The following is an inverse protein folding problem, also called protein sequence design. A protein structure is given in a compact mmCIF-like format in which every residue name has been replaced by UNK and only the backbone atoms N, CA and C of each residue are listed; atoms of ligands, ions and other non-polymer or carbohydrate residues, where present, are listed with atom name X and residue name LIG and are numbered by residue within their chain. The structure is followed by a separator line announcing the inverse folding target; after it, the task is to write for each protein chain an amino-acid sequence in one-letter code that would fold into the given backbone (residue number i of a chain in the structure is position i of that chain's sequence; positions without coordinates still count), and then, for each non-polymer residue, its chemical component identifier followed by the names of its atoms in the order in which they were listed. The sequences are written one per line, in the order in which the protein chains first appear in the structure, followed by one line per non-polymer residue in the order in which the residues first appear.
data_IF_699865613781
#
_entry.id   IF_699865613781
#
_cell.length_a   1.000
_cell.length_b   1.000
_cell.length_c   1.000
_cell.angle_alpha   90.00
_cell.angle_beta   90.00
_cell.angle_gamma   90.00
#
_symmetry.space_group_name_H-M   'P 1'
#
loop_
_entity.id
_entity.type
_entity.pdbx_description
1 polymer ?
#
# COMPACT_ATOMS: atom_id res chain seq x y z
N UNK A 1 16.16 -11.37 26.18
CA UNK A 1 15.48 -10.86 24.94
C UNK A 1 14.31 -12.13 24.34
N UNK A 2 14.33 -13.57 24.52
CA UNK A 2 13.96 -14.75 24.74
C UNK A 2 12.50 -15.33 25.08
N UNK A 3 12.12 -13.61 26.22
CA UNK A 3 10.77 -14.39 26.93
C UNK A 3 9.49 -13.93 26.76
N UNK A 4 9.85 -12.71 25.56
CA UNK A 4 8.28 -12.12 25.23
C UNK A 4 7.61 -12.89 23.96
N UNK A 5 7.90 -13.41 23.57
CA UNK A 5 7.95 -13.85 22.33
C UNK A 5 7.11 -15.25 22.70
N UNK A 6 7.39 -16.19 23.49
CA UNK A 6 6.86 -17.10 23.94
C UNK A 6 5.85 -16.96 24.38
N UNK A 7 5.33 -16.12 25.47
CA UNK A 7 3.58 -15.78 25.50
C UNK A 7 3.31 -15.37 24.67
N UNK A 8 2.98 -15.11 23.41
CA UNK A 8 2.11 -14.72 22.56
C UNK A 8 1.77 -15.74 21.25
N UNK A 9 3.12 -16.95 21.38
CA UNK A 9 2.92 -17.95 20.34
C UNK A 9 1.99 -19.12 21.54
N UNK A 10 1.83 -19.00 23.20
CA UNK A 10 1.32 -20.00 23.67
C UNK A 10 0.11 -19.65 24.03
N UNK A 11 -0.73 -18.58 23.60
CA UNK A 11 -1.92 -17.78 23.39
C UNK A 11 -2.44 -17.95 22.28
N UNK A 12 -1.42 -18.05 21.20
CA UNK A 12 -2.20 -18.26 19.55
C UNK A 12 -2.19 -20.03 19.53
N UNK A 13 -1.44 -20.66 20.68
CA UNK A 13 -2.40 -22.85 20.21
C UNK A 13 -3.25 -22.58 21.11
N UNK A 14 -3.83 -21.71 21.97
CA UNK A 14 -4.71 -22.40 22.77
C UNK A 14 -6.20 -21.83 22.17
N UNK A 15 -6.54 -21.36 20.94
CA UNK A 15 -7.52 -20.78 20.19
C UNK A 15 -7.70 -21.42 19.41
N UNK A 16 -6.95 -23.11 19.24
CA UNK A 16 -7.39 -23.88 18.23
C UNK A 16 -8.37 -24.92 17.42
N UNK A 17 -9.44 -24.43 18.60
CA UNK A 17 -10.74 -25.09 18.76
C UNK A 17 -11.93 -24.49 18.92
N UNK A 18 -12.48 -23.57 18.13
CA UNK A 18 -13.84 -23.91 17.28
C UNK A 18 -13.52 -22.88 15.96
N UNK A 19 -14.63 -23.20 15.34
CA UNK A 19 -14.62 -22.59 13.29
C UNK A 19 -14.58 -21.21 13.42
N UNK A 20 -13.94 -20.28 14.14
CA UNK A 20 -13.87 -18.55 13.55
C UNK A 20 -13.68 -18.44 12.46
N UNK A 21 -13.97 -17.10 12.49
CA UNK A 21 -14.18 -16.83 10.65
C UNK A 21 -12.67 -17.17 10.11
N UNK A 22 -12.89 -17.72 8.60
CA UNK A 22 -11.83 -17.85 7.96
C UNK A 22 -10.91 -16.62 7.34
N UNK A 23 -11.49 -15.59 7.79
CA UNK A 23 -11.61 -14.28 7.05
C UNK A 23 -10.26 -13.80 8.07
N UNK A 24 -11.01 -13.64 9.08
CA UNK A 24 -9.67 -13.01 10.71
C UNK A 24 -8.82 -13.85 10.89
N UNK A 25 -8.38 -15.13 10.88
CA UNK A 25 -7.25 -15.86 11.15
C UNK A 25 -6.77 -16.03 9.74
N UNK A 26 -7.10 -15.55 8.38
CA UNK A 26 -6.02 -15.23 7.72
C UNK A 26 -5.52 -14.10 7.37
N UNK A 27 -6.15 -12.78 7.93
CA UNK A 27 -5.19 -11.34 8.16
C UNK A 27 -4.40 -11.57 9.26
N UNK A 28 -4.46 -12.51 10.38
CA UNK A 28 -2.78 -12.89 11.66
C UNK A 28 -2.35 -13.75 10.82
N UNK A 29 -1.99 -14.70 9.63
CA UNK A 29 -1.35 -15.50 9.51
C UNK A 29 -0.56 -13.97 8.23
N UNK A 30 -1.20 -13.69 7.37
CA UNK A 30 -0.79 -12.61 6.39
C UNK A 30 0.03 -11.91 7.29
N UNK A 31 -0.35 -11.39 8.61
CA UNK A 31 0.67 -10.68 9.22
C UNK A 31 1.96 -11.12 9.83
N UNK A 32 1.68 -12.55 10.53
CA UNK A 32 2.99 -13.56 10.56
C UNK A 32 3.48 -13.66 9.86
N UNK A 33 3.51 -14.40 8.45
CA UNK A 33 4.00 -14.49 7.55
C UNK A 33 5.00 -13.67 6.97
N UNK A 34 4.20 -12.05 6.55
CA UNK A 34 4.99 -11.00 6.33
C UNK A 34 5.92 -10.83 7.22
N UNK A 35 5.99 -11.20 8.36
CA UNK A 35 7.13 -10.35 9.47
C UNK A 35 7.97 -11.50 9.63
N UNK A 36 7.91 -13.15 9.73
CA UNK A 36 8.66 -14.18 10.29
C UNK A 36 9.25 -14.72 8.84
N UNK A 37 9.08 -14.63 7.65
CA UNK A 37 9.26 -15.14 6.09
C UNK A 37 9.52 -14.63 5.70
N UNK A 38 10.80 -15.06 4.80
CA UNK A 38 10.98 -14.37 3.25
C UNK A 38 10.20 -14.32 2.21
N UNK A 39 9.28 -13.35 2.35
CA UNK A 39 8.42 -12.97 1.26
C UNK A 39 8.64 -12.77 0.05
N UNK A 40 9.76 -12.09 -0.11
CA UNK A 40 10.53 -11.07 -1.17
C UNK A 40 10.44 -11.51 -2.53
N UNK A 41 9.98 -10.75 -3.45
CA UNK A 41 9.69 -11.02 -4.65
C UNK A 41 11.04 -11.93 -5.50
N UNK A 42 11.00 -12.70 -6.15
CA UNK A 42 12.34 -13.73 -6.45
C UNK A 42 12.12 -13.32 -7.82
N UNK A 43 13.60 -13.29 -8.32
CA UNK A 43 14.28 -12.66 -9.52
C UNK A 43 13.30 -11.44 -10.37
N UNK A 44 12.77 -11.03 -9.47
CA UNK A 44 12.16 -9.32 -10.22
C UNK A 44 12.54 -8.11 -9.35
N UNK A 45 12.99 -7.26 -9.32
CA UNK A 45 13.12 -6.46 -8.13
C UNK A 45 12.26 -4.85 -8.74
N UNK A 46 12.80 -3.98 -7.61
CA UNK A 46 11.37 -2.32 -7.99
C UNK A 46 11.97 -1.63 -9.23
N UNK A 47 13.37 -1.79 -9.91
CA UNK A 47 14.09 -1.44 -10.84
C UNK A 47 14.28 -0.09 -10.64
N UNK A 48 14.64 0.65 -9.12
CA UNK A 48 14.86 2.05 -8.87
C UNK A 48 16.33 1.54 -8.67
N UNK A 49 16.89 0.54 -8.75
CA UNK A 49 18.78 0.40 -8.58
C UNK A 49 18.88 0.73 -9.82
N UNK A 50 18.29 0.90 -11.32
CA UNK A 50 18.74 0.75 -12.51
C UNK A 50 18.66 2.67 -12.96
N UNK A 51 17.99 3.45 -11.83
CA UNK A 51 18.24 4.84 -11.70
C UNK A 51 19.22 5.23 -10.91
N UNK A 52 20.03 6.74 -11.40
CA UNK A 52 20.57 7.48 -10.21
C UNK A 52 19.64 8.99 -10.75
N UNK A 53 19.89 9.45 -9.11
CA UNK A 53 19.60 10.83 -9.41
C UNK A 53 20.70 12.20 -9.89
N UNK A 54 21.13 12.79 -10.74
CA UNK A 54 21.78 13.06 -11.11
C UNK A 54 22.93 14.11 -9.69
N UNK A 55 23.82 14.28 -9.32
CA UNK A 55 24.94 14.62 -8.61
C UNK A 55 24.97 15.89 -8.70
N UNK A 56 24.37 17.06 -7.81
CA UNK A 56 24.85 18.64 -7.78
C UNK A 56 25.95 18.86 -6.86
N UNK A 57 27.19 19.03 -7.39
CA UNK A 57 28.24 19.43 -6.35
C UNK A 57 28.15 21.07 -5.74
N UNK A 58 27.33 21.40 -5.84
CA UNK A 58 27.25 22.88 -5.77
C UNK A 58 25.51 23.44 -6.07
N UNK A 59 24.95 22.55 -5.45
CA UNK A 59 23.58 22.91 -5.24
C UNK A 59 23.21 24.19 -5.22
N UNK A 60 23.81 25.15 -4.46
CA UNK A 60 23.47 26.84 -4.17
C UNK A 60 22.29 26.80 -3.76
N UNK A 61 21.72 25.94 -2.64
CA UNK A 61 20.59 25.32 -1.64
C UNK A 61 20.78 25.41 -0.51
N UNK A 62 19.63 25.97 0.39
CA UNK A 62 20.23 25.45 2.02
C UNK A 62 18.79 24.18 2.06
N UNK A 63 19.93 23.53 3.07
CA UNK A 63 19.07 22.15 3.21
C UNK A 63 17.51 22.19 4.00
N UNK A 64 17.77 23.41 4.98
CA UNK A 64 16.97 24.13 5.42
C UNK A 64 15.69 24.15 5.12
N UNK A 65 15.83 24.60 3.92
CA UNK A 65 14.58 25.15 2.90
C UNK A 65 14.11 24.39 1.99
N UNK A 66 14.64 23.12 2.00
CA UNK A 66 13.69 22.23 0.75
C UNK A 66 12.64 21.69 1.19
N UNK A 67 11.45 22.21 0.46
CA UNK A 67 10.10 22.03 0.39
C UNK A 67 9.84 20.39 -0.02
N UNK A 68 9.14 19.79 0.53
CA UNK A 68 8.54 18.06 0.59
C UNK A 68 7.51 18.36 0.02
N UNK A 69 6.37 19.73 0.49
CA UNK A 69 5.18 19.74 0.66
C UNK A 69 4.29 19.25 -0.39
N UNK A 70 3.39 18.87 -0.45
CA UNK A 70 2.16 18.80 -1.59
C UNK A 70 1.29 18.60 -1.15
N UNK A 71 0.23 18.19 -2.55
CA UNK A 71 -1.24 18.26 -2.15
C UNK A 71 -1.93 16.97 -2.40
N UNK A 72 -2.55 16.63 -2.01
CA UNK A 72 -3.75 15.38 -2.67
C UNK A 72 -4.69 15.40 -2.01
N UNK A 73 -5.76 14.98 -2.87
CA UNK A 73 -7.07 15.05 -2.57
C UNK A 73 -7.58 16.24 -1.77
N UNK A 74 -7.58 17.34 -1.75
CA UNK A 74 -7.45 18.26 -1.12
C UNK A 74 -6.75 18.59 0.27
N UNK A 75 -5.97 17.61 0.81
CA UNK A 75 -4.92 18.00 2.09
C UNK A 75 -3.70 18.31 0.99
N UNK A 76 -3.21 18.53 2.37
CA UNK A 76 -1.85 18.92 2.56
C UNK A 76 -0.95 18.07 3.05
N UNK A 77 0.30 17.38 2.56
CA UNK A 77 0.99 16.49 3.26
C UNK A 77 2.14 17.05 3.22
N UNK A 78 2.83 17.24 4.22
CA UNK A 78 4.47 17.45 4.59
C UNK A 78 5.72 16.74 3.67
N UNK A 79 5.10 15.30 3.25
CA UNK A 79 5.98 14.94 2.27
C UNK A 79 5.07 13.76 1.21
N UNK A 80 5.71 13.57 -0.16
CA UNK A 80 4.59 12.95 -0.92
C UNK A 80 4.67 11.16 -0.66
N UNK A 81 4.89 11.12 0.78
CA UNK A 81 4.51 9.79 1.80
C UNK A 81 3.31 9.05 1.83
N UNK A 82 2.81 8.06 1.69
CA UNK A 82 1.84 6.81 2.11
C UNK A 82 1.91 5.98 2.85
N UNK A 83 1.63 5.60 3.75
CA UNK A 83 1.61 4.61 4.32
C UNK A 83 0.51 3.60 3.42
N UNK A 84 1.29 2.58 2.60
CA UNK A 84 -0.41 1.89 2.46
C UNK A 84 -0.74 0.63 3.01
N UNK A 85 -1.87 0.25 2.10
CA UNK A 85 -2.93 -0.64 2.58
C UNK A 85 -2.64 -1.95 3.08
N UNK A 86 -2.30 -1.97 4.23
CA UNK A 86 -1.91 -3.72 5.39
C UNK A 86 -3.06 -4.13 5.90
N UNK A 87 -2.95 -4.14 7.03
CA UNK A 87 -4.32 -4.65 7.91
C UNK A 87 -5.47 -4.49 8.53
N UNK A 88 -6.18 -5.36 9.18
CA UNK A 88 -7.56 -4.90 9.83
C UNK A 88 -8.04 -6.24 10.06
N UNK A 89 -9.24 -5.95 11.10
CA UNK A 89 -10.35 -7.06 10.85
C UNK A 89 -10.03 -7.86 11.98
N UNK A 90 -9.00 -8.28 12.53
CA UNK A 90 -8.56 -8.84 14.24
C UNK A 90 -8.26 -8.31 15.32
N UNK A 91 -8.22 -8.22 16.34
CA UNK A 91 -8.70 -7.53 17.37
C UNK A 91 -7.18 -7.05 17.52
N UNK A 92 -6.13 -8.20 17.25
CA UNK A 92 -4.36 -8.00 17.58
C UNK A 92 -4.03 -7.22 16.44
N UNK A 93 -4.42 -6.83 15.68
CA UNK A 93 -4.09 -5.98 14.49
C UNK A 93 -4.44 -4.50 14.72
N UNK A 94 -5.65 -4.43 15.29
CA UNK A 94 -6.06 -3.14 15.50
C UNK A 94 -4.98 -1.88 16.25
N UNK A 95 -3.58 -2.32 17.35
CA UNK A 95 -2.61 -1.55 17.75
C UNK A 95 -1.90 -1.29 16.54
N UNK A 96 -1.65 -1.99 15.21
CA UNK A 96 -1.14 -1.68 14.58
C UNK A 96 -1.68 -0.43 13.45
N UNK A 97 -3.03 -0.41 13.49
CA UNK A 97 -3.70 0.51 13.00
C UNK A 97 -3.48 1.82 13.43
N UNK A 98 -3.78 1.91 14.72
CA UNK A 98 -3.70 2.99 15.62
C UNK A 98 -2.34 3.62 15.81
N UNK A 99 -0.93 2.69 15.78
CA UNK A 99 0.21 3.18 15.81
C UNK A 99 0.39 4.20 14.36
N UNK A 100 0.41 3.30 13.38
CA UNK A 100 0.02 3.72 11.68
C UNK A 100 -0.83 5.36 11.98
N UNK A 101 -1.36 5.30 11.95
CA UNK A 101 -2.53 6.18 12.22
C UNK A 101 -1.80 7.72 12.65
N UNK A 102 -1.75 6.86 14.04
CA UNK A 102 -0.77 8.29 15.29
C UNK A 102 0.58 8.80 14.46
N UNK A 103 1.01 8.46 13.87
CA UNK A 103 2.77 8.37 13.21
C UNK A 103 2.13 9.16 11.27
N UNK A 104 0.98 9.01 11.10
CA UNK A 104 0.99 9.32 10.17
C UNK A 104 0.53 10.81 10.13
N UNK A 105 -0.49 11.53 11.31
CA UNK A 105 -0.76 12.78 11.45
C UNK A 105 -0.04 13.14 12.56
N UNK A 106 1.06 13.09 13.13
CA UNK A 106 2.33 13.67 13.71
C UNK A 106 3.19 14.19 12.84
N UNK A 107 3.33 13.39 11.42
CA UNK A 107 4.20 13.13 10.51
C UNK A 107 3.69 14.32 9.34
N UNK A 108 2.19 14.31 9.19
CA UNK A 108 1.18 15.05 7.89
C UNK A 108 1.33 14.29 7.08
N UNK A 109 1.32 12.88 7.37
CA UNK A 109 1.51 12.22 5.82
C UNK A 109 0.08 11.38 5.58
N UNK A 110 -0.31 10.51 4.59
CA UNK A 110 -1.18 9.55 4.90
C UNK A 110 -1.17 8.40 4.98
N UNK A 111 -2.40 7.70 4.86
CA UNK A 111 -2.30 5.80 4.78
C UNK A 111 -3.88 5.69 4.60
N UNK A 112 -4.31 4.16 3.93
CA UNK A 112 -4.83 3.50 3.32
C UNK A 112 -5.17 2.09 4.70
N UNK A 113 -6.38 2.25 5.18
CA UNK A 113 -6.25 0.90 5.93
C UNK A 113 -6.18 -0.49 4.80
N UNK A 114 -6.01 -1.90 5.49
CA UNK A 114 -6.12 -3.05 5.08
C UNK A 114 -7.39 -3.23 4.64
N UNK A 115 -7.84 -4.27 3.75
CA UNK A 115 -9.33 -4.63 3.20
C UNK A 115 -10.59 -4.61 4.83
N UNK A 116 -11.62 -4.18 4.43
CA UNK A 116 -12.44 -3.68 5.34
C UNK A 116 -13.44 -4.85 5.04
N UNK A 117 -13.15 -5.94 4.04
CA UNK A 117 -14.37 -6.85 4.11
C UNK A 117 -14.72 -7.40 5.47
N UNK A 118 -13.66 -8.27 6.63
CA UNK A 118 -14.33 -8.32 7.57
C UNK A 118 -15.32 -7.75 8.48
N UNK A 119 -15.08 -6.34 8.46
CA UNK A 119 -16.01 -5.90 8.91
C UNK A 119 -17.30 -5.05 7.87
N UNK A 120 -17.41 -5.40 7.15
CA UNK A 120 -18.40 -5.37 6.15
C UNK A 120 -19.37 -6.46 6.09
N UNK A 121 -18.62 -7.54 6.80
CA UNK A 121 -19.57 -8.78 7.36
C UNK A 121 -19.82 -8.93 8.84
N UNK A 122 -19.01 -8.43 9.64
CA UNK A 122 -19.29 -8.09 10.85
C UNK A 122 -18.95 -6.98 11.54
N UNK A 123 -19.52 -6.11 11.68
CA UNK A 123 -19.99 -5.22 12.25
C UNK A 123 -18.89 -4.91 13.70
N UNK A 124 -19.19 -5.69 14.57
CA UNK A 124 -18.31 -5.95 15.55
C UNK A 124 -16.55 -5.87 15.54
N UNK A 125 -16.18 -5.66 14.05
CA UNK A 125 -14.77 -5.59 13.69
C UNK A 125 -14.54 -4.10 13.64
N UNK A 126 -15.28 -4.06 13.04
CA UNK A 126 -15.55 -2.32 12.97
C UNK A 126 -14.06 -0.87 13.41
N UNK A 127 -14.39 -1.10 14.65
CA UNK A 127 -13.75 -0.62 15.61
C UNK A 127 -12.19 -0.71 15.14
N UNK A 128 -11.50 -1.90 14.42
CA UNK A 128 -10.07 -2.14 14.23
C UNK A 128 -9.89 -1.11 13.11
N UNK A 129 -10.68 -0.59 11.92
CA UNK A 129 -10.22 0.08 10.96
C UNK A 129 -10.72 1.84 11.80
N UNK A 130 -11.25 2.04 12.84
CA UNK A 130 -11.63 3.29 12.60
C UNK A 130 -10.44 3.81 13.09
N UNK A 131 -9.90 4.41 12.31
CA UNK A 131 -8.22 5.22 12.35
C UNK A 131 -8.67 6.92 12.85
N UNK A 132 -9.90 7.37 12.36
CA UNK A 132 -10.07 8.98 11.86
C UNK A 132 -9.86 9.60 13.67
N UNK A 133 -9.95 8.54 14.45
CA UNK A 133 -9.80 9.63 15.99
C UNK A 133 -8.17 9.39 16.22
N UNK A 134 -7.46 8.51 15.44
CA UNK A 134 -5.95 9.13 15.95
C UNK A 134 -5.27 9.55 14.56
N UNK A 135 -6.21 10.09 13.81
CA UNK A 135 -5.61 10.97 12.56
C UNK A 135 -6.79 11.72 12.10
N UNK A 136 -6.94 12.60 12.86
CA UNK A 136 -8.65 13.42 12.47
C UNK A 136 -7.94 14.58 11.23
N UNK A 137 -6.92 14.69 10.98
CA UNK A 137 -6.51 15.80 9.83
C UNK A 137 -5.61 14.91 8.42
N UNK A 138 -5.06 13.43 8.75
CA UNK A 138 -4.33 12.85 7.98
C UNK A 138 -5.22 12.74 6.79
N UNK A 139 -4.69 12.36 5.30
CA UNK A 139 -5.06 11.62 4.29
C UNK A 139 -5.76 10.45 4.91
N UNK A 140 -7.03 9.90 4.63
CA UNK A 140 -7.30 8.29 5.00
C UNK A 140 -8.04 7.77 3.81
N UNK A 141 -7.58 6.89 3.51
CA UNK A 141 -8.54 5.91 2.49
C UNK A 141 -8.72 4.49 2.79
N UNK A 142 -9.95 4.81 2.36
CA UNK A 142 -11.16 3.05 2.97
C UNK A 142 -10.27 2.14 1.85
N UNK A 143 -10.60 1.11 2.17
CA UNK A 143 -9.97 -0.26 1.44
C UNK A 143 -11.05 -1.58 0.91
N UNK A 144 -11.35 -1.88 -0.15
CA UNK A 144 -12.40 -3.51 -0.28
C UNK A 144 -11.62 -3.93 -1.55
N UNK A 145 -11.30 -5.28 -1.43
CA UNK A 145 -11.18 -5.49 -2.84
C UNK A 145 -12.24 -5.44 -4.13
N UNK A 146 -11.51 -5.06 -4.87
CA UNK A 146 -12.92 -4.70 -6.20
C UNK A 146 -13.20 -6.47 -6.65
N UNK A 147 -12.57 -7.25 -6.49
CA UNK A 147 -13.39 -8.44 -7.17
C UNK A 147 -13.91 -9.11 -6.05
N UNK A 148 -14.74 -8.18 -4.92
CA UNK A 148 -16.00 -8.38 -3.99
C UNK A 148 -17.24 -7.88 -5.07
N UNK A 149 -17.07 -7.06 -5.50
CA UNK A 149 -18.04 -6.49 -6.49
C UNK A 149 -18.80 -7.77 -7.34
N UNK A 150 -17.75 -8.78 -7.74
CA UNK A 150 -18.48 -9.93 -8.10
C UNK A 150 -18.89 -11.12 -7.34
N UNK A 151 -19.01 -10.69 -5.77
CA UNK A 151 -19.65 -12.10 -5.31
C UNK A 151 -20.35 -10.92 -4.12
N UNK A 152 -21.53 -10.14 -4.24
CA UNK A 152 -22.39 -9.58 -3.78
C UNK A 152 -22.19 -8.54 -3.37
N UNK A 153 -21.31 -7.99 -3.08
CA UNK A 153 -20.65 -5.81 -2.86
C UNK A 153 -21.28 -5.27 -3.75
N UNK A 154 -21.51 -4.16 -3.30
CA UNK A 154 -22.03 -3.22 -4.28
C UNK A 154 -21.77 -1.50 -3.79
N UNK A 155 -22.85 -0.44 -4.16
CA UNK A 155 -21.81 0.69 -4.16
C UNK A 155 -22.32 0.80 -2.52
N UNK A 156 -23.37 0.12 -1.60
CA UNK A 156 -23.01 0.54 -0.28
C UNK A 156 -22.01 0.06 1.07
N UNK A 157 -21.98 -1.33 0.26
CA UNK A 157 -20.50 -1.84 1.02
C UNK A 157 -19.89 -0.86 0.35
N UNK A 158 -19.24 -0.03 -0.38
CA UNK A 158 -18.23 0.79 -0.62
C UNK A 158 -18.35 2.05 0.52
N UNK A 159 -19.72 2.71 0.30
CA UNK A 159 -19.98 3.92 0.94
C UNK A 159 -19.91 3.17 2.55
N UNK A 160 -20.58 2.18 3.03
CA UNK A 160 -20.15 1.44 4.31
C UNK A 160 -18.50 1.64 4.76
N UNK A 161 -17.72 0.86 3.72
CA UNK A 161 -16.78 1.24 3.98
C UNK A 161 -15.74 2.31 4.57
N UNK A 162 -16.50 3.65 3.73
CA UNK A 162 -15.74 4.94 3.33
C UNK A 162 -16.08 5.84 4.58
N UNK A 163 -17.23 5.31 4.91
CA UNK A 163 -18.34 6.19 6.21
C UNK A 163 -17.60 5.29 7.63
N UNK A 164 -16.91 4.49 7.56
CA UNK A 164 -16.58 3.82 8.93
C UNK A 164 -15.25 4.35 9.63
N UNK A 165 -14.32 4.95 8.40
CA UNK A 165 -13.53 5.34 8.72
C UNK A 165 -13.18 7.07 8.78
N UNK A 166 -14.66 7.04 7.75
CA UNK A 166 -14.81 8.53 7.65
C UNK A 166 -13.68 9.32 6.42
N UNK A 167 -13.18 8.13 5.06
CA UNK A 167 -11.91 8.23 4.25
C UNK A 167 -12.14 9.51 3.62
N UNK A 168 -11.53 9.85 2.93
CA UNK A 168 -11.38 10.75 2.00
C UNK A 168 -11.36 9.88 0.33
N UNK A 169 -11.08 9.42 0.47
CA UNK A 169 -11.29 8.16 -0.97
C UNK A 169 -11.67 6.86 -0.62
N UNK A 170 -12.01 5.92 -1.45
CA UNK A 170 -12.00 4.61 -1.92
C UNK A 170 -10.87 3.95 -2.49
N UNK A 171 -10.11 3.28 -2.11
CA UNK A 171 -8.95 2.44 -2.43
C UNK A 171 -9.99 0.49 -2.83
N UNK A 172 -10.05 0.29 -4.27
CA UNK A 172 -10.92 -0.74 -4.29
C UNK A 172 -9.05 -1.54 -5.28
N UNK A 173 -8.89 -2.69 -4.14
CA UNK A 173 -7.59 -3.34 -4.73
C UNK A 173 -7.67 -4.86 -5.77
N UNK A 174 -7.06 -4.47 -6.56
CA UNK A 174 -7.02 -5.54 -7.63
C UNK A 174 -5.76 -6.21 -6.86
N UNK A 175 -6.14 -7.86 -6.94
CA UNK A 175 -5.50 -8.98 -6.80
C UNK A 175 -5.47 -10.37 -7.09
N UNK A 176 -5.79 -10.37 -8.80
CA UNK A 176 -5.84 -11.53 -9.36
C UNK A 176 -4.94 -12.71 -9.04
N UNK A 177 -3.64 -12.29 -9.15
CA UNK A 177 -2.56 -13.25 -8.66
C UNK A 177 -3.07 -14.24 -7.50
N UNK A 178 -3.01 -13.74 -6.46
CA UNK A 178 -3.18 -13.47 -5.05
C UNK A 178 -4.15 -14.63 -5.03
N UNK A 179 -5.52 -14.05 -5.65
CA UNK A 179 -6.84 -14.86 -5.21
C UNK A 179 -6.57 -16.27 -5.85
N UNK A 180 -5.97 -16.17 -7.26
CA UNK A 180 -5.47 -17.28 -8.29
C UNK A 180 -4.83 -18.50 -7.44
N UNK A 181 -3.61 -18.09 -6.55
CA UNK A 181 -3.46 -19.18 -5.88
C UNK A 181 -3.76 -19.28 -4.12
N UNK A 182 -4.47 -18.32 -3.86
CA UNK A 182 -5.04 -18.61 -2.11
C UNK A 182 -5.86 -19.99 -2.59
N UNK A 183 -6.01 -20.38 -1.57
CA UNK A 183 -6.66 -21.91 -1.47
C UNK A 183 -8.15 -21.54 -1.53
N UNK A 184 -8.89 -20.51 -0.64
CA UNK A 184 -9.98 -19.65 -0.82
C UNK A 184 -10.24 -18.51 -1.58
N UNK A 185 -9.57 -18.57 -2.90
CA UNK A 185 -9.64 -17.06 -3.43
C UNK A 185 -10.70 -17.05 -4.13
N UNK A 186 -11.14 -15.78 -4.36
CA UNK A 186 -12.41 -15.19 -5.38
C UNK A 186 -12.13 -15.20 -6.72
N UNK A 187 -11.89 -15.77 -7.67
CA UNK A 187 -11.33 -15.67 -8.98
C UNK A 187 -12.19 -15.31 -10.13
N UNK A 188 -13.58 -15.48 -9.93
CA UNK A 188 -14.28 -14.25 -10.98
C UNK A 188 -14.42 -13.19 -11.39
N UNK A 189 -13.45 -12.91 -12.11
CA UNK A 189 -13.21 -11.28 -12.49
C UNK A 189 -13.43 -10.80 -13.85
N UNK A 190 -14.68 -11.39 -14.36
CA UNK A 190 -15.17 -11.31 -14.99
C UNK A 190 -16.38 -10.09 -15.35
N UNK A 191 -16.04 -8.91 -16.10
CA UNK A 191 -17.38 -8.07 -16.06
C UNK A 191 -17.26 -7.34 -14.60
N UNK A 192 -15.90 -7.54 -14.25
CA UNK A 192 -15.37 -6.25 -12.90
C UNK A 192 -15.29 -5.06 -13.47
N UNK A 193 -14.80 -4.29 -14.31
CA UNK A 193 -14.69 -3.04 -14.79
C UNK A 193 -15.83 -2.41 -14.64
N UNK A 194 -17.10 -2.96 -14.91
CA UNK A 194 -18.51 -2.37 -15.38
C UNK A 194 -18.87 -2.07 -13.53
N UNK A 195 -18.68 -2.89 -12.81
CA UNK A 195 -18.73 -3.18 -11.44
C UNK A 195 -18.09 -2.14 -11.19
N UNK A 196 -17.15 -1.61 -11.43
CA UNK A 196 -16.08 -0.38 -10.67
C UNK A 196 -16.81 0.71 -11.35
N UNK A 197 -17.24 0.51 -12.54
CA UNK A 197 -17.52 2.02 -13.11
C UNK A 197 -19.03 2.39 -12.31
N UNK A 198 -19.55 1.40 -12.18
CA UNK A 198 -21.11 1.52 -11.15
C UNK A 198 -20.17 2.21 -9.85
N UNK A 199 -19.49 1.91 -9.33
CA UNK A 199 -18.84 2.46 -7.85
C UNK A 199 -18.79 3.70 -8.05
N UNK A 200 -17.83 3.99 -9.22
CA UNK A 200 -16.78 5.34 -9.01
C UNK A 200 -18.24 6.32 -10.18
N UNK A 201 -19.13 5.88 -10.40
CA UNK A 201 -20.49 6.87 -10.79
C UNK A 201 -21.29 7.28 -9.77
N UNK A 202 -21.45 6.65 -8.20
CA UNK A 202 -22.43 6.46 -7.65
C UNK A 202 -21.67 6.97 -6.48
N UNK A 203 -20.82 6.65 -5.57
CA UNK A 203 -19.73 6.84 -4.23
C UNK A 203 -19.06 8.62 -4.78
N UNK A 204 -19.61 9.15 -3.29
CA UNK A 204 -19.35 10.52 -3.26
C UNK A 204 -18.15 10.79 -3.32
N UNK A 205 -17.32 9.66 -2.83
CA UNK A 205 -15.39 9.98 -2.84
C UNK A 205 -15.20 9.13 -3.87
N UNK A 206 -13.75 9.92 -4.50
CA UNK A 206 -12.63 9.35 -5.53
C UNK A 206 -12.90 7.46 -5.35
N UNK A 207 -12.59 7.28 -6.02
CA UNK A 207 -11.93 6.17 -6.57
C UNK A 207 -10.84 5.73 -6.99
N UNK A 208 -9.77 5.23 -6.06
CA UNK A 208 -8.13 5.02 -6.58
C UNK A 208 -8.22 3.49 -6.78
N UNK A 209 -7.56 2.99 -7.82
CA UNK A 209 -7.75 1.31 -8.27
C UNK A 209 -6.09 1.30 -7.63
N UNK A 210 -5.78 -0.03 -7.06
CA UNK A 210 -4.72 -0.13 -6.85
C UNK A 210 -4.23 -1.86 -6.69
N UNK A 211 -3.08 -2.45 -7.53
CA UNK A 211 -2.56 -3.73 -7.02
C UNK A 211 -1.81 -3.92 -6.01
N UNK A 212 -1.51 -5.13 -5.74
CA UNK A 212 -0.97 -5.32 -4.37
C UNK A 212 0.37 -5.85 -4.65
N UNK A 213 1.32 -6.13 -5.70
CA UNK A 213 2.47 -6.41 -5.86
C UNK A 213 2.88 -6.71 -7.03
N UNK A 214 1.92 -6.86 -8.06
CA UNK A 214 2.36 -7.48 -9.45
C UNK A 214 2.12 -6.16 -10.60
N UNK A 215 1.82 -5.34 -10.46
CA UNK A 215 1.64 -4.02 -10.80
C UNK A 215 0.68 -3.61 -12.19
N UNK A 216 0.15 -2.53 -12.48
CA UNK A 216 -0.87 -2.01 -12.80
C UNK A 216 0.11 -1.32 -14.32
N UNK A 217 -0.29 -1.83 -15.20
CA UNK A 217 0.23 -1.50 -16.90
C UNK A 217 -0.10 -0.17 -17.34
N UNK A 218 -0.38 0.20 -18.64
CA UNK A 218 -0.35 1.52 -19.17
C UNK A 218 -2.13 1.09 -19.80
N UNK A 219 -2.23 -0.41 -20.34
CA UNK A 219 -3.11 -0.53 -20.88
C UNK A 219 -4.42 -0.79 -19.63
N UNK A 220 -4.37 -1.58 -19.01
CA UNK A 220 -4.79 -1.69 -17.29
C UNK A 220 -5.55 -0.10 -17.05
N UNK A 221 -4.46 0.57 -16.98
CA UNK A 221 -4.53 1.86 -16.25
C UNK A 221 -5.63 2.56 -16.73
N UNK A 222 -5.58 2.65 -18.24
CA UNK A 222 -6.40 3.41 -19.10
C UNK A 222 -8.02 3.49 -19.23
N UNK A 223 -8.22 1.85 -18.98
CA UNK A 223 -9.28 1.07 -18.87
C UNK A 223 -10.36 1.54 -18.10
N UNK A 224 -9.66 1.40 -16.62
CA UNK A 224 -9.96 2.01 -15.07
C UNK A 224 -10.22 3.63 -15.51
N UNK A 225 -9.42 4.32 -15.93
CA UNK A 225 -9.53 5.78 -16.22
C UNK A 225 -11.14 6.35 -16.91
N UNK A 226 -10.77 5.28 -18.00
CA UNK A 226 -12.20 5.82 -19.18
C UNK A 226 -13.63 5.08 -18.03
N UNK A 227 -13.43 3.95 -17.14
CA UNK A 227 -15.11 4.13 -16.13
C UNK A 227 -14.58 4.66 -15.14
N UNK A 228 -13.88 6.09 -15.00
CA UNK A 228 -14.50 7.10 -14.02
C UNK A 228 -13.40 7.05 -12.43
N UNK A 229 -12.03 5.45 -12.82
CA UNK A 229 -11.27 5.84 -11.41
C UNK A 229 -10.48 6.86 -11.86
N UNK A 230 -10.41 7.44 -10.34
CA UNK A 230 -10.02 9.06 -10.00
C UNK A 230 -7.90 9.08 -10.20
N UNK A 231 -7.61 7.82 -9.60
CA UNK A 231 -6.25 7.62 -9.33
C UNK A 231 -5.88 5.97 -9.37
N UNK A 232 -4.64 6.39 -9.99
CA UNK A 232 -4.10 4.64 -9.79
C UNK A 232 -3.18 4.59 -8.74
N UNK A 233 -2.73 3.47 -8.42
CA UNK A 233 -1.63 3.14 -7.06
C UNK A 233 -0.91 2.12 -7.58
N UNK A 234 0.08 2.02 -8.57
CA UNK A 234 0.52 1.14 -9.19
C UNK A 234 1.03 -0.34 -8.83
N UNK A 235 1.32 -0.62 -7.32
CA UNK A 235 1.75 -1.37 -6.25
C UNK A 235 2.69 -2.37 -7.04
N UNK A 236 3.88 -2.16 -7.87
CA UNK A 236 4.27 -3.16 -8.82
C UNK A 236 5.31 -4.00 -8.19
N UNK A 237 5.92 -4.94 -8.80
CA UNK A 237 6.60 -5.83 -8.78
C UNK A 237 8.21 -5.59 -7.63
N UNK A 238 8.99 -6.25 -7.06
CA UNK A 238 9.92 -6.47 -6.49
C UNK A 238 9.98 -5.80 -5.03
N UNK A 239 8.87 -5.90 -4.42
CA UNK A 239 8.37 -5.61 -3.01
C UNK A 239 8.14 -7.28 -2.66
N UNK A 240 7.29 -7.01 -1.56
CA UNK A 240 6.84 -8.11 -1.07
C UNK A 240 5.72 -8.73 -2.21
N UNK A 241 6.37 -10.37 -2.20
CA UNK A 241 5.25 -10.81 -2.96
C UNK A 241 4.01 -11.87 -2.78
N UNK A 242 2.99 -11.17 -2.96
CA UNK A 242 1.77 -12.30 -2.37
C UNK A 242 1.41 -13.33 -3.14
N UNK A 243 1.90 -14.08 -4.21
CA UNK A 243 2.07 -15.76 -4.06
C UNK A 243 3.13 -16.04 -2.68
N UNK A 244 4.26 -15.35 -2.30
CA UNK A 244 4.61 -15.87 -1.90
C UNK A 244 4.28 -15.93 -0.60
N UNK A 245 3.60 -15.38 0.07
CA UNK A 245 2.78 -15.23 0.96
C UNK A 245 1.47 -16.06 1.56
N UNK A 246 0.78 -16.26 -0.03
CA UNK A 246 -0.06 -17.80 -0.12
C UNK A 246 0.61 -18.68 0.18
N UNK A 247 2.02 -19.15 -0.90
CA UNK A 247 2.95 -20.16 -0.79
C UNK A 247 2.87 -20.68 0.79
N UNK A 248 3.40 -20.10 1.75
CA UNK A 248 3.22 -20.17 3.29
C UNK A 248 1.87 -21.12 3.38
N UNK A 249 0.98 -20.74 3.32
CA UNK A 249 -0.32 -20.65 3.51
C UNK A 249 -1.01 -22.31 2.94
N UNK A 250 -0.26 -22.62 1.90
CA UNK A 250 -0.63 -23.67 1.42
C UNK A 250 -0.71 -25.20 2.50
N UNK A 251 -1.84 -25.83 1.94
CA UNK A 251 -1.88 -27.20 2.94
C UNK A 251 -0.90 -28.29 2.07
N UNK A 252 -0.86 -28.34 0.53
CA UNK A 252 -0.28 -29.35 0.00
C UNK A 252 0.89 -28.55 -0.69
N UNK A 253 2.16 -29.73 -1.08
CA UNK A 253 3.17 -29.49 -1.97
C UNK A 253 2.79 -28.67 -2.95
N UNK A 254 1.95 -29.20 -4.05
CA UNK A 254 1.71 -29.02 -4.96
C UNK A 254 0.87 -27.60 -4.93
N UNK A 255 -0.06 -27.07 -4.54
CA UNK A 255 -0.25 -25.65 -3.75
C UNK A 255 0.98 -24.53 -3.73
N UNK A 256 1.48 -25.31 -2.61
CA UNK A 256 3.33 -24.69 -2.62
C UNK A 256 3.71 -24.30 -3.97
N UNK A 257 3.89 -25.16 -4.37
CA UNK A 257 4.88 -25.39 -5.81
C UNK A 257 4.42 -24.48 -7.07
N UNK A 258 2.88 -24.32 -6.95
CA UNK A 258 2.14 -23.55 -7.69
C UNK A 258 2.36 -22.34 -7.23
N UNK A 259 1.84 -21.66 -5.98
CA UNK A 259 2.10 -20.01 -5.49
C UNK A 259 3.52 -19.78 -5.26
N UNK A 260 4.56 -20.76 -5.62
CA UNK A 260 6.06 -20.25 -5.42
C UNK A 260 6.43 -20.17 -6.70
N UNK A 261 5.90 -20.84 -8.35
CA UNK A 261 6.05 -20.36 -9.44
C UNK A 261 5.90 -19.28 -10.35
N UNK A 262 4.83 -18.33 -9.02
CA UNK A 262 4.77 -17.18 -9.17
C UNK A 262 5.64 -15.74 -8.38
N UNK A 263 6.46 -16.50 -7.59
CA UNK A 263 7.18 -15.46 -7.36
C UNK A 263 7.73 -14.08 -7.43
N UNK A 264 8.40 -14.17 -9.05
CA UNK A 264 8.55 -13.09 -9.35
C UNK A 264 7.98 -12.51 -10.33
N UNK A 265 6.53 -13.05 -10.59
CA UNK A 265 5.11 -12.73 -11.52
C UNK A 265 5.31 -11.22 -10.83
N UNK A 266 5.33 -10.26 -12.58
CA UNK A 266 4.60 -8.81 -12.54
C UNK A 266 5.46 -7.92 -13.49
N UNK A 267 4.72 -7.08 -13.27
CA UNK A 267 5.52 -5.30 -13.54
C UNK A 267 6.16 -4.85 -12.43
N UNK A 268 8.08 -4.53 -13.00
CA UNK A 268 8.65 -3.90 -11.79
C UNK A 268 7.95 -2.53 -11.50
N UNK A 269 8.08 -1.67 -10.17
CA UNK A 269 7.43 -1.16 -9.21
C UNK A 269 7.92 0.86 -10.65
N UNK A 270 9.44 0.84 -11.20
CA UNK A 270 9.71 1.97 -11.68
C UNK A 270 8.76 1.91 -13.05
N UNK A 271 9.23 0.74 -13.80
CA UNK A 271 8.12 0.54 -15.45
C UNK A 271 6.65 0.72 -15.20
N UNK A 272 6.35 0.26 -14.27
CA UNK A 272 4.56 0.32 -13.75
C UNK A 272 4.20 2.15 -14.00
N UNK A 273 5.18 2.98 -13.04
CA UNK A 273 4.90 4.09 -12.92
C UNK A 273 5.02 4.49 -14.35
N UNK A 274 6.34 4.30 -15.17
CA UNK A 274 6.62 4.80 -16.48
C UNK A 274 5.54 4.89 -17.71
N UNK A 275 4.91 3.68 -17.90
CA UNK A 275 4.14 3.19 -18.63
C UNK A 275 2.49 4.15 -18.42
N UNK A 276 2.27 4.06 -16.84
CA UNK A 276 1.20 4.56 -16.88
C UNK A 276 1.19 6.18 -16.71
N UNK A 277 2.33 6.95 -16.00
CA UNK A 277 2.79 8.38 -16.33
C UNK A 277 2.96 8.72 -17.47
N UNK A 278 3.34 8.07 -18.76
CA UNK A 278 3.26 8.00 -20.25
C UNK A 278 1.94 7.87 -20.92
N UNK A 279 1.44 7.12 -20.54
CA UNK A 279 -0.03 6.70 -21.07
C UNK A 279 -1.14 7.88 -21.01
N UNK A 280 -0.98 8.26 -19.46
CA UNK A 280 -2.13 9.20 -18.35
C UNK A 280 -1.25 10.03 -18.06
N UNK A 281 -0.67 11.71 -18.59
CA UNK A 281 0.14 12.32 -18.21
C UNK A 281 -0.43 13.12 -16.72
N UNK A 282 -1.74 13.06 -16.48
CA UNK A 282 -2.42 13.44 -15.40
C UNK A 282 -3.50 13.17 -14.56
N UNK A 283 -3.29 11.32 -14.83
CA UNK A 283 -3.56 11.04 -13.63
C UNK A 283 -3.28 11.12 -12.28
N UNK A 284 -4.34 11.30 -11.40
CA UNK A 284 -2.95 10.90 -9.77
C UNK A 284 -2.65 9.95 -10.30
N UNK A 285 -1.26 9.48 -9.12
CA UNK A 285 -0.44 8.43 -9.51
C UNK A 285 0.48 7.96 -8.30
N UNK A 286 -0.07 6.97 -7.33
CA UNK A 286 0.77 6.68 -6.76
C UNK A 286 1.80 5.41 -6.85
N UNK A 287 3.31 5.82 -6.19
CA UNK A 287 4.34 5.04 -6.67
C UNK A 287 4.36 3.90 -5.77
N UNK A 288 3.82 2.29 -5.44
CA UNK A 288 3.92 2.19 -4.66
C UNK A 288 4.54 0.77 -4.81
N UNK A 289 5.14 -0.77 -4.14
CA UNK A 289 5.52 -1.68 -4.84
C UNK A 289 7.16 -1.50 -4.30
N UNK A 290 7.46 -1.67 -3.18
CA UNK A 290 8.78 -2.38 -2.65
C UNK A 290 9.79 -0.70 -2.43
N UNK A 291 9.20 0.05 -2.46
CA UNK A 291 10.08 1.55 -1.83
C UNK A 291 10.39 1.65 -0.38
N UNK A 292 11.58 1.73 -0.16
CA UNK A 292 12.09 1.40 1.14
C UNK A 292 12.95 2.63 1.66
N UNK A 293 12.92 3.04 1.43
CA UNK A 293 13.92 4.65 1.70
C UNK A 293 13.70 5.91 0.78
N UNK A 294 13.75 7.17 1.51
CA UNK A 294 13.26 8.45 1.19
C UNK A 294 14.24 8.28 -0.10
N UNK A 295 15.12 8.06 -0.67
CA UNK A 295 15.62 8.00 -2.43
C UNK A 295 15.24 6.90 -3.37
N UNK A 296 14.31 6.02 -2.81
CA UNK A 296 13.17 5.37 -3.21
C UNK A 296 12.06 6.40 -4.15
N UNK A 297 11.65 7.53 -2.88
CA UNK A 297 10.64 8.37 -3.03
C UNK A 297 11.09 9.11 -4.12
N UNK A 298 12.15 9.52 -3.76
CA UNK A 298 12.69 10.89 -4.92
C UNK A 298 12.97 10.33 -6.12
N UNK A 299 13.19 9.20 -6.55
CA UNK A 299 12.58 8.48 -7.69
C UNK A 299 12.13 7.90 -8.11
N UNK A 300 10.79 7.64 -7.43
CA UNK A 300 9.51 7.30 -8.08
C UNK A 300 8.81 8.62 -8.17
N UNK A 301 8.70 10.01 -7.88
CA UNK A 301 8.41 11.35 -7.71
C UNK A 301 8.96 12.09 -9.38
N UNK A 302 10.38 11.39 -9.54
CA UNK A 302 11.11 11.90 -10.35
C UNK A 302 10.85 11.04 -11.82
N UNK A 303 10.34 9.25 -11.46
CA UNK A 303 9.48 8.40 -12.76
C UNK A 303 8.10 9.40 -13.25
N UNK A 304 7.44 10.03 -12.18
CA UNK A 304 6.18 10.25 -12.36
C UNK A 304 5.23 10.19 -11.51
N UNK A 305 5.73 9.55 -10.76
CA UNK A 305 4.30 9.78 -9.57
C UNK A 305 4.26 10.78 -8.69
N UNK A 306 2.40 11.30 -8.74
CA UNK A 306 2.75 12.29 -7.45
C UNK A 306 2.84 12.34 -5.90
N UNK A 307 2.93 10.83 -5.70
CA UNK A 307 3.21 10.42 -4.04
C UNK A 307 3.73 9.02 -4.00
N UNK A 308 4.49 9.18 -3.28
CA UNK A 308 5.31 6.93 -2.74
C UNK A 308 4.66 6.63 -2.04
N UNK A 309 4.25 5.36 -1.66
CA UNK A 309 3.52 4.19 -0.80
C UNK A 309 4.67 3.53 -0.16
N UNK A 310 5.00 3.48 1.06
CA UNK A 310 5.65 2.35 1.69
C UNK A 310 4.95 1.15 2.71
N UNK A 311 4.72 0.25 2.72
CA UNK A 311 4.30 -0.94 3.32
C UNK A 311 4.78 -1.62 4.81
N UNK A 312 5.78 -2.72 4.28
CA UNK A 312 6.50 -3.63 5.06
C UNK A 312 7.23 -2.82 6.02
N UNK A 313 8.08 -1.87 5.92
CA UNK A 313 8.88 -1.14 6.83
C UNK A 313 8.10 -0.67 8.01
N UNK A 314 7.22 0.02 7.29
CA UNK A 314 6.02 0.58 8.62
C UNK A 314 4.96 -0.58 9.51
N UNK A 315 4.69 -1.39 8.69
CA UNK A 315 4.39 -2.80 9.16
C UNK A 315 5.75 -3.18 10.45
N UNK A 316 6.65 -3.32 10.12
CA UNK A 316 7.64 -3.61 10.98
C UNK A 316 8.03 -2.68 12.53
N UNK A 317 8.21 -1.56 12.10
CA UNK A 317 7.93 -0.63 13.02
C UNK A 317 6.57 -0.60 13.84
N UNK A 318 5.61 -0.65 13.52
CA UNK A 318 4.19 -0.22 14.33
C UNK A 318 4.05 -2.05 15.28
N UNK A 319 4.52 -2.90 14.84
CA UNK A 319 4.97 -4.00 15.86
C UNK A 319 5.20 -3.97 17.12
N UNK A 320 6.72 -2.85 16.72
CA UNK A 320 7.72 -3.17 17.97
C UNK A 320 6.74 -2.50 19.53
N UNK A 321 7.35 -2.52 20.19
CA UNK A 321 6.82 -2.17 21.49
C UNK A 321 6.51 -1.12 21.47
N UNK A 322 7.78 -0.11 20.84
CA UNK A 322 7.37 1.52 20.99
C UNK A 322 6.34 1.70 20.15
N UNK A 323 5.98 0.96 19.08
CA UNK A 323 4.46 1.48 18.44
C UNK A 323 4.37 2.73 17.35
N UNK A 324 3.36 3.43 17.90
CA UNK A 324 3.67 4.68 16.75
C UNK A 324 4.79 5.57 16.79
N UNK A 325 5.80 5.74 18.17
CA UNK A 325 6.89 5.89 18.10
C UNK A 325 8.32 5.27 17.44
N UNK A 326 7.94 4.18 16.82
CA UNK A 326 8.95 3.61 15.92
C UNK A 326 8.59 3.77 14.40
N UNK A 327 6.92 3.95 14.58
CA UNK A 327 6.58 4.40 12.73
C UNK A 327 6.97 5.79 12.60
N UNK A 328 6.58 6.78 13.65
CA UNK A 328 7.36 8.20 12.93
C UNK A 328 8.77 8.23 13.30
N UNK A 329 9.78 7.06 13.79
CA UNK A 329 11.10 7.69 13.61
C UNK A 329 11.57 6.59 12.07
N UNK A 330 11.07 5.76 11.48
CA UNK A 330 11.26 4.90 10.54
C UNK A 330 10.58 5.89 9.31
N UNK A 331 9.42 6.31 9.37
CA UNK A 331 8.56 7.41 8.41
C UNK A 331 9.63 8.93 8.33
N UNK A 332 10.02 9.67 9.32
CA UNK A 332 11.44 10.68 9.76
C UNK A 332 11.91 10.69 8.60
N UNK A 333 12.79 9.71 8.81
CA UNK A 333 13.70 9.20 7.74
C UNK A 333 14.08 8.95 6.89
N UNK A 334 12.68 8.54 6.07
CA UNK A 334 12.44 8.81 4.36
C UNK A 334 12.05 10.10 3.89
N UNK A 335 11.51 10.66 5.03
CA UNK A 335 11.45 12.08 4.83
C UNK A 335 12.93 13.00 4.83
N UNK A 336 13.67 12.82 5.58
CA UNK A 336 15.23 13.62 5.67
C UNK A 336 15.93 13.04 4.38
N UNK A 337 15.92 11.39 3.87
CA UNK A 337 16.69 10.88 3.26
C UNK A 337 16.29 11.64 1.49
N UNK A 338 14.71 11.90 1.86
CA UNK A 338 14.05 12.39 0.33
C UNK A 338 14.83 13.83 0.44
N UNK A 339 14.80 14.65 1.49
CA UNK A 339 15.42 15.94 1.71
C UNK A 339 16.99 16.17 1.22
N UNK A 340 17.46 15.55 1.06
CA UNK A 340 19.06 15.07 1.24
C UNK A 340 18.94 15.09 -0.22
N UNK A 341 18.20 13.86 -0.78
CA UNK A 341 18.58 13.47 -1.85
C UNK A 341 17.87 14.31 -2.96
N UNK A 342 17.01 15.56 -3.01
CA UNK A 342 16.61 16.84 -3.52
C UNK A 342 17.77 17.84 -3.36
N UNK A 343 18.43 17.80 -2.27
CA UNK A 343 19.13 18.76 -2.05
C UNK A 343 20.32 18.65 -2.97
N UNK A 344 21.24 17.25 -2.91
CA UNK A 344 22.37 16.71 -3.33
C UNK A 344 21.73 16.78 -5.22
N UNK A 345 20.88 16.88 -5.12
CA UNK A 345 20.36 17.00 -7.38
C UNK A 345 19.79 18.34 -7.37
N UNK A 346 19.78 19.20 -6.66
CA UNK A 346 20.07 20.90 -6.95
C UNK A 346 18.00 21.01 -6.96
N UNK A 347 17.81 20.35 -6.40
CA UNK A 347 16.25 20.45 -6.40
C UNK A 347 15.21 20.96 -5.28
N UNK A 348 14.75 22.22 -5.27
CA UNK A 348 14.56 22.71 -4.23
C UNK A 348 13.25 22.37 -3.94
N UNK A 349 12.90 21.95 -4.81
CA UNK A 349 10.90 21.64 -4.02
C UNK A 349 10.43 20.34 -5.11
N UNK A 350 9.53 19.79 -4.45
CA UNK A 350 8.85 18.63 -5.75
C UNK A 350 8.55 19.19 -7.19
N UNK A 351 8.25 20.72 -7.72
CA UNK A 351 8.49 20.45 -8.74
C UNK A 351 9.30 20.32 -9.74
N UNK A 352 10.28 20.79 -8.78
CA UNK A 352 11.92 20.67 -9.76
C UNK A 352 12.44 19.33 -9.77
N UNK A 353 11.86 18.42 -8.59
CA UNK A 353 12.49 17.09 -8.64
C UNK A 353 11.64 16.25 -9.55
N UNK A 354 10.25 16.60 -10.11
CA UNK A 354 9.30 15.86 -10.88
C UNK A 354 9.50 16.13 -12.19
N UNK A 355 10.49 17.41 -12.76
CA UNK A 355 11.43 17.77 -13.78
C UNK A 355 12.86 17.01 -14.25
N UNK A 356 13.10 16.60 -12.82
CA UNK A 356 14.60 16.09 -13.00
C UNK A 356 14.44 14.74 -13.96
N UNK A 357 15.51 15.09 -14.60
CA UNK A 357 15.87 13.48 -15.81
C UNK A 357 16.91 12.46 -14.65
N UNK A 358 16.25 11.34 -14.59
CA UNK A 358 16.84 10.19 -13.98
C UNK A 358 18.01 9.66 -15.28
N UNK A 359 19.18 9.66 -14.50
CA UNK A 359 19.96 8.66 -15.11
C UNK A 359 19.66 7.27 -15.46
N UNK A 360 19.90 6.55 -16.57
CA UNK A 360 19.39 5.10 -16.35
C UNK A 360 21.36 4.66 -16.34
N UNK A 361 21.36 3.81 -15.46
CA UNK A 361 22.26 2.87 -15.24
C UNK A 361 22.73 1.67 -16.20
#
# INVERSE_FOLDING_TARGET
VASGLGSLVNQLESVAMEREDTTVSRKLDHVRIVLDEDVAAKGVYTGFAAYRLPHEALPELNLAEINTTTQFLGKSMRAPLLVSSMTGGAHDVSRINAALAEAVEMLGLGMGVGSQRAAIRDQSLAYTYQVRRYAPKALLLANLGAVQLNYGYGVDECRRAVDMIEADALILHLNALQEAVQPEGNTNFKGLLSSIERVCRQLEVPVIVKEVGNGIGAQTAQRLVDVGVWGIDVAGAGGTSWSEVERFRQTTDTGARVAGSFAGWGLPTTEAIRQVRAALPNVPLIGSGGVRNGVDVAKAIALGSDLAATAKPALVAAVQERGAAAVVEGLQAYIDELRVAMFCSGCGDLQALRQLKLERT
#
